data_IF_294561576770
#
_entry.id   IF_294561576770
#
_cell.length_a   1.000
_cell.length_b   1.000
_cell.length_c   1.000
_cell.angle_alpha   90.00
_cell.angle_beta   90.00
_cell.angle_gamma   90.00
#
_symmetry.space_group_name_H-M   'P 1'
#
loop_
_entity.id
_entity.type
_entity.pdbx_description
1 polymer ?
#
# COMPACT_ATOMS: atom_id res chain seq x y z
N UNK A 1 -13.29 -48.32 -51.58
CA UNK A 1 -14.32 -47.97 -50.11
C UNK A 1 -13.42 -47.14 -49.39
N UNK A 2 -14.60 -45.98 -48.93
CA UNK A 2 -14.57 -44.60 -48.36
C UNK A 2 -13.97 -44.36 -47.65
N UNK A 3 -13.25 -42.73 -47.78
CA UNK A 3 -12.42 -42.26 -46.64
C UNK A 3 -12.76 -42.18 -45.55
N UNK A 4 -11.80 -42.06 -44.58
CA UNK A 4 -12.15 -41.43 -43.40
C UNK A 4 -10.84 -40.71 -42.73
N UNK A 5 -11.23 -39.46 -42.96
CA UNK A 5 -10.56 -38.07 -42.60
C UNK A 5 -10.27 -38.43 -41.31
N UNK A 6 -8.74 -38.07 -41.05
CA UNK A 6 -8.44 -37.94 -39.70
C UNK A 6 -8.67 -35.95 -39.85
N UNK A 7 -9.43 -35.88 -38.48
CA UNK A 7 -9.99 -34.81 -38.19
C UNK A 7 -8.53 -34.12 -37.61
N UNK A 8 -7.90 -32.82 -37.98
CA UNK A 8 -6.68 -32.08 -37.13
C UNK A 8 -7.63 -31.10 -36.13
N UNK A 9 -7.28 -31.94 -34.91
CA UNK A 9 -7.79 -30.71 -34.01
C UNK A 9 -6.25 -30.50 -32.99
N UNK A 10 -5.75 -29.46 -33.32
CA UNK A 10 -4.97 -28.59 -33.07
C UNK A 10 -5.87 -27.50 -32.38
N UNK A 11 -6.01 -27.59 -30.97
CA UNK A 11 -6.56 -27.08 -30.22
C UNK A 11 -5.37 -25.13 -30.47
N UNK A 12 -5.89 -24.19 -31.16
CA UNK A 12 -6.04 -22.75 -30.63
C UNK A 12 -5.62 -22.44 -28.97
N UNK A 13 -4.74 -23.13 -28.32
CA UNK A 13 -4.05 -22.21 -27.43
C UNK A 13 -4.36 -20.47 -27.25
N UNK A 14 -5.71 -20.27 -27.92
CA UNK A 14 -5.62 -18.53 -27.57
C UNK A 14 -4.81 -18.54 -26.51
N UNK A 15 -3.64 -18.12 -26.05
CA UNK A 15 -3.53 -17.58 -24.88
C UNK A 15 -3.99 -16.27 -24.33
N UNK A 16 -4.72 -16.82 -23.53
CA UNK A 16 -5.27 -15.19 -23.22
C UNK A 16 -3.84 -14.99 -22.26
N UNK A 17 -2.89 -14.14 -22.94
CA UNK A 17 -2.74 -12.80 -22.13
C UNK A 17 -3.51 -12.45 -21.43
N UNK A 18 -4.22 -12.53 -19.84
CA UNK A 18 -4.73 -12.11 -18.65
C UNK A 18 -4.14 -11.28 -18.06
N UNK A 19 -4.25 -10.76 -17.48
CA UNK A 19 -3.26 -8.94 -17.33
C UNK A 19 -2.80 -9.49 -16.43
N UNK A 20 -1.19 -8.56 -16.57
CA UNK A 20 -0.57 -8.61 -15.44
C UNK A 20 -1.39 -7.53 -14.30
N UNK A 21 -2.01 -7.95 -13.46
CA UNK A 21 -2.92 -6.93 -12.68
C UNK A 21 -1.70 -7.90 -10.88
N UNK A 22 -1.43 -6.95 -10.40
CA UNK A 22 -0.87 -6.76 -9.37
C UNK A 22 0.36 -8.04 -8.92
N UNK A 23 0.84 -7.98 -8.09
CA UNK A 23 1.97 -9.36 -7.51
C UNK A 23 0.60 -10.07 -6.18
N UNK A 24 -0.41 -9.30 -6.05
CA UNK A 24 -1.22 -9.72 -4.51
C UNK A 24 -2.59 -9.81 -5.33
N UNK A 25 -3.13 -11.09 -4.67
CA UNK A 25 -4.83 -11.02 -4.91
C UNK A 25 -5.54 -9.51 -4.15
N UNK A 26 -6.77 -9.53 -4.79
CA UNK A 26 -7.30 -8.18 -3.77
C UNK A 26 -7.59 -8.24 -2.37
N UNK A 27 -8.01 -9.73 -1.82
CA UNK A 27 -8.71 -10.52 -0.39
C UNK A 27 -6.82 -9.86 0.06
N UNK A 28 -5.53 -10.74 -0.38
CA UNK A 28 -4.56 -10.37 0.47
C UNK A 28 -3.89 -9.23 0.59
N UNK A 29 -4.33 -8.26 -0.22
CA UNK A 29 -3.57 -7.01 -0.77
C UNK A 29 -4.77 -6.13 0.40
N UNK A 30 -5.98 -6.33 0.02
CA UNK A 30 -6.93 -5.96 1.33
C UNK A 30 -6.96 -5.86 2.82
N UNK A 31 -6.46 -7.53 3.45
CA UNK A 31 -6.27 -7.62 4.27
C UNK A 31 -4.74 -6.86 4.83
N UNK A 32 -4.12 -7.17 4.03
CA UNK A 32 -2.08 -6.35 4.35
C UNK A 32 -2.73 -4.35 4.54
N UNK A 33 -3.71 -3.75 3.81
CA UNK A 33 -3.61 -2.94 4.02
C UNK A 33 -4.82 -2.56 5.18
N UNK A 34 -5.36 -3.80 5.67
CA UNK A 34 -6.03 -2.95 6.57
C UNK A 34 -5.53 -3.45 8.17
N UNK A 35 -4.73 -4.65 7.93
CA UNK A 35 -3.94 -4.36 9.29
C UNK A 35 -2.75 -2.80 9.51
N UNK A 36 -2.22 -2.70 8.56
CA UNK A 36 -1.37 -1.61 8.55
C UNK A 36 -2.32 -0.27 8.76
N UNK A 37 -3.45 -0.18 8.60
CA UNK A 37 -4.23 1.20 9.05
C UNK A 37 -3.97 1.11 10.14
N UNK A 38 -4.68 -0.61 10.80
CA UNK A 38 -4.94 -0.67 12.46
C UNK A 38 -3.73 -0.16 12.90
N UNK A 39 -2.54 -0.80 12.72
CA UNK A 39 -1.14 -0.45 12.99
C UNK A 39 -1.27 1.00 13.46
N UNK A 40 -1.10 2.15 12.30
CA UNK A 40 -1.54 3.64 12.40
C UNK A 40 -2.09 3.72 13.24
N UNK A 41 -3.51 3.49 13.93
CA UNK A 41 -4.80 3.43 14.54
C UNK A 41 -3.84 3.53 16.25
N UNK A 42 -3.26 2.48 16.33
CA UNK A 42 -2.64 1.89 17.99
C UNK A 42 -1.37 3.12 17.78
N UNK A 43 -0.75 3.36 17.28
CA UNK A 43 0.38 4.09 16.87
C UNK A 43 -0.06 5.63 17.39
N UNK A 44 -0.69 6.25 17.29
CA UNK A 44 -1.56 7.18 16.94
C UNK A 44 -2.00 7.56 18.60
N UNK A 45 -2.67 6.70 18.79
CA UNK A 45 -2.74 6.24 20.53
C UNK A 45 -1.64 6.88 21.60
N UNK A 46 -0.24 6.23 21.31
CA UNK A 46 0.85 5.88 22.03
C UNK A 46 1.82 7.46 22.14
N UNK A 47 1.96 8.00 23.19
CA UNK A 47 2.65 9.46 22.92
C UNK A 47 4.12 9.28 22.73
N UNK A 48 4.78 7.86 22.35
CA UNK A 48 6.52 8.30 22.66
C UNK A 48 7.17 7.22 21.47
N UNK A 49 5.99 7.10 20.48
CA UNK A 49 6.27 5.91 19.42
C UNK A 49 7.63 6.87 18.49
N UNK A 50 8.81 6.68 17.58
CA UNK A 50 9.61 7.32 17.08
C UNK A 50 8.83 7.29 15.40
N UNK A 51 9.12 8.65 14.98
CA UNK A 51 8.93 9.43 14.33
C UNK A 51 9.00 8.26 12.69
N UNK A 52 10.48 7.73 13.04
CA UNK A 52 10.83 6.64 11.96
C UNK A 52 10.14 5.73 12.18
N UNK A 53 9.30 5.63 12.77
CA UNK A 53 8.03 3.93 13.51
C UNK A 53 7.16 4.46 12.22
N UNK A 54 6.39 5.47 12.70
CA UNK A 54 4.85 6.01 12.32
C UNK A 54 5.09 6.11 10.79
N UNK A 55 6.69 6.59 10.26
CA UNK A 55 6.99 6.76 8.78
C UNK A 55 7.10 5.56 7.97
N UNK A 56 7.34 4.74 8.88
CA UNK A 56 7.74 3.09 8.10
C UNK A 56 6.28 2.56 7.86
N UNK A 57 5.42 2.56 9.06
CA UNK A 57 3.79 1.94 8.98
C UNK A 57 3.32 3.25 7.77
N UNK A 58 2.98 4.01 7.82
CA UNK A 58 2.47 4.90 6.48
C UNK A 58 3.01 4.28 5.19
N UNK A 59 4.68 4.09 5.12
CA UNK A 59 5.55 3.88 3.57
C UNK A 59 4.26 2.16 3.46
N UNK A 60 4.63 1.31 4.29
CA UNK A 60 3.90 0.11 4.52
C UNK A 60 2.35 0.32 4.18
N UNK A 61 1.75 0.85 4.55
CA UNK A 61 0.11 0.93 4.19
C UNK A 61 -0.02 1.73 2.68
N UNK A 62 0.99 2.62 2.19
CA UNK A 62 1.05 2.90 0.60
C UNK A 62 1.26 2.15 -0.05
N UNK A 63 2.01 1.17 0.01
CA UNK A 63 2.58 -0.20 -0.79
C UNK A 63 1.54 -1.28 -1.29
N UNK A 64 0.78 -1.35 0.16
CA UNK A 64 -0.46 -2.56 -0.09
C UNK A 64 -1.72 -1.74 -0.56
N UNK A 65 -1.94 0.11 -0.22
CA UNK A 65 -2.99 0.45 -1.39
C UNK A 65 -2.67 0.35 -2.61
N UNK A 66 -1.54 0.43 -3.07
CA UNK A 66 -0.97 0.26 -4.40
C UNK A 66 -1.46 -1.14 -5.14
N UNK A 67 -0.78 -2.17 -4.08
CA UNK A 67 -1.40 -3.57 -4.58
C UNK A 67 -2.40 -4.12 -5.00
N UNK A 68 -3.52 -3.35 -3.79
CA UNK A 68 -4.76 -3.55 -3.76
C UNK A 68 -5.47 -2.83 -4.98
N UNK A 69 -5.27 -1.35 -5.31
CA UNK A 69 -5.78 -1.13 -6.66
C UNK A 69 -5.06 -2.03 -7.69
N UNK A 70 -4.01 -2.01 -7.77
CA UNK A 70 -3.62 -2.61 -8.76
C UNK A 70 -3.81 -4.33 -9.22
N UNK A 71 -4.51 -5.25 -7.95
CA UNK A 71 -5.11 -6.23 -8.08
C UNK A 71 -6.47 -6.72 -8.67
N UNK A 72 -7.16 -5.52 -9.08
CA UNK A 72 -8.68 -5.48 -9.74
C UNK A 72 -8.25 -3.96 -10.42
N UNK A 73 -7.56 -3.50 -11.55
CA UNK A 73 -7.68 -2.50 -12.73
C UNK A 73 -9.25 -2.18 -12.90
N UNK A 74 -9.89 -1.05 -12.29
CA UNK A 74 -11.25 -0.69 -13.05
C UNK A 74 -11.95 -1.61 -12.33
N UNK A 75 -11.87 -1.90 -11.55
CA UNK A 75 -12.93 -2.65 -10.46
C UNK A 75 -12.98 -1.91 -8.86
N UNK A 76 -13.61 -0.65 -8.97
CA UNK A 76 -13.28 0.50 -7.52
C UNK A 76 -14.27 -0.02 -7.34
N UNK A 77 -15.37 -0.44 -7.38
CA UNK A 77 -16.30 -1.14 -5.96
C UNK A 77 -16.10 -2.57 -5.42
N UNK A 78 -15.93 -3.14 -5.97
CA UNK A 78 -15.11 -4.50 -5.96
C UNK A 78 -13.68 -4.43 -5.14
N UNK A 79 -12.90 -3.29 -5.19
CA UNK A 79 -11.37 -2.84 -4.43
C UNK A 79 -12.21 -2.58 -3.31
N UNK A 80 -13.37 -1.30 -3.19
CA UNK A 80 -13.92 -1.10 -1.81
C UNK A 80 -14.64 -2.23 -1.13
N UNK A 81 -14.98 -2.84 -1.92
CA UNK A 81 -15.69 -3.96 -0.65
C UNK A 81 -14.61 -4.66 -0.21
N UNK A 82 -13.84 -5.41 -0.29
CA UNK A 82 -12.71 -6.23 -0.22
C UNK A 82 -11.80 -5.04 0.62
N UNK A 83 -11.65 -3.88 0.85
CA UNK A 83 -10.99 -2.96 1.25
C UNK A 83 -12.08 -2.79 3.16
N UNK A 84 -13.24 -2.67 2.99
CA UNK A 84 -14.24 -2.81 3.99
C UNK A 84 -13.81 -3.88 4.42
N UNK A 85 -14.52 -5.31 3.92
CA UNK A 85 -14.41 -6.41 4.51
C UNK A 85 -13.32 -6.79 5.22
N UNK A 86 -12.05 -6.73 4.69
CA UNK A 86 -10.54 -6.58 5.50
C UNK A 86 -10.91 -5.83 6.76
N UNK A 87 -11.46 -4.54 6.66
CA UNK A 87 -11.12 -3.75 7.84
C UNK A 87 -11.89 -4.23 8.81
N UNK A 88 -13.56 -4.71 8.58
CA UNK A 88 -14.52 -5.02 9.24
C UNK A 88 -13.32 -6.09 10.22
N UNK A 89 -13.00 -7.23 9.53
CA UNK A 89 -13.00 -8.16 10.04
C UNK A 89 -11.47 -8.31 11.19
N UNK A 90 -10.50 -7.23 10.49
CA UNK A 90 -9.30 -7.03 11.41
C UNK A 90 -9.32 -6.43 12.39
N UNK A 91 -10.56 -5.52 12.60
CA UNK A 91 -11.06 -4.85 13.65
C UNK A 91 -12.00 -5.20 14.55
N UNK A 92 -12.30 -6.62 14.24
CA UNK A 92 -13.20 -7.72 14.97
C UNK A 92 -12.53 -8.56 15.43
N UNK A 93 -11.29 -9.00 15.37
CA UNK A 93 -10.04 -9.92 15.33
C UNK A 93 -9.46 -9.42 16.65
N UNK A 94 -9.23 -8.04 16.24
CA UNK A 94 -8.37 -7.12 17.02
C UNK A 94 -8.90 -6.49 18.41
N UNK A 95 -9.86 -6.01 18.40
CA UNK A 95 -10.56 -5.69 19.12
C UNK A 95 -11.61 -7.05 20.37
N UNK A 96 -12.03 -8.31 19.77
CA UNK A 96 -12.01 -9.17 20.54
C UNK A 96 -10.60 -9.50 21.16
N UNK A 97 -9.56 -9.29 20.64
CA UNK A 97 -8.16 -9.37 21.91
C UNK A 97 -7.96 -8.25 23.57
N UNK A 98 -9.00 -8.82 23.97
CA UNK A 98 -9.17 -8.08 24.74
C UNK A 98 -7.56 -7.92 26.02
N UNK A 99 -7.45 -8.69 26.12
CA UNK A 99 -5.58 -8.30 26.09
C UNK A 99 -4.81 -7.43 25.26
N UNK A 100 -4.55 -6.49 25.53
CA UNK A 100 -3.34 -5.60 25.04
C UNK A 100 -2.40 -6.20 24.71
N UNK A 101 -1.81 -7.02 25.16
CA UNK A 101 -0.38 -7.40 24.91
C UNK A 101 -0.34 -8.68 23.99
N UNK A 102 -1.72 -9.35 24.03
CA UNK A 102 -2.46 -10.36 22.61
C UNK A 102 -2.20 -9.80 21.25
N UNK A 103 -3.09 -8.27 21.45
CA UNK A 103 -3.75 -7.46 20.35
C UNK A 103 -2.70 -7.21 19.62
N UNK A 104 -1.48 -6.35 20.34
CA UNK A 104 -0.24 -5.95 20.00
C UNK A 104 0.54 -6.78 19.70
N UNK A 105 0.65 -8.46 20.12
CA UNK A 105 1.47 -9.35 19.33
C UNK A 105 0.79 -9.84 17.93
N UNK A 106 -0.42 -9.95 17.80
CA UNK A 106 -1.25 -10.25 17.03
C UNK A 106 -0.89 -9.23 15.75
N UNK A 107 -1.45 -7.92 15.82
CA UNK A 107 -0.65 -6.78 15.32
C UNK A 107 0.53 -7.08 14.40
N UNK A 108 1.70 -6.98 15.43
CA UNK A 108 3.21 -6.83 15.08
C UNK A 108 3.55 -8.55 14.35
N UNK A 109 2.95 -9.26 14.48
CA UNK A 109 3.32 -10.60 14.18
C UNK A 109 2.68 -10.47 12.11
N UNK A 110 1.53 -10.30 12.40
CA UNK A 110 0.53 -9.83 11.07
C UNK A 110 1.02 -8.78 9.79
N UNK A 111 1.82 -7.98 10.44
CA UNK A 111 2.04 -6.68 9.99
C UNK A 111 3.71 -6.92 9.43
N UNK A 112 4.27 -7.95 10.23
CA UNK A 112 5.78 -8.74 9.90
C UNK A 112 5.51 -9.40 8.23
N UNK A 113 4.25 -10.26 9.00
CA UNK A 113 3.92 -10.84 7.95
C UNK A 113 3.82 -10.85 6.13
N UNK A 114 2.81 -9.01 6.34
CA UNK A 114 3.00 -8.78 5.31
C UNK A 114 3.88 -8.28 4.54
N UNK A 115 4.76 -7.64 5.79
CA UNK A 115 6.19 -7.04 5.07
C UNK A 115 7.27 -7.97 4.59
N UNK A 116 6.82 -9.31 4.78
CA UNK A 116 8.08 -10.36 4.17
C UNK A 116 7.66 -10.78 2.92
N UNK A 117 6.25 -11.46 2.54
CA UNK A 117 5.35 -11.23 1.59
C UNK A 117 5.90 -10.08 0.39
N UNK A 118 5.57 -8.96 0.42
CA UNK A 118 5.76 -8.34 0.06
C UNK A 118 7.57 -7.97 0.03
N UNK A 119 8.11 -7.79 0.59
CA UNK A 119 9.26 -7.65 0.34
C UNK A 119 10.19 -9.02 -0.37
N UNK A 120 9.87 -10.10 -0.77
CA UNK A 120 9.63 -11.53 -1.35
C UNK A 120 9.38 -11.05 -2.54
N UNK A 121 8.42 -10.45 -2.91
CA UNK A 121 7.53 -9.68 -4.19
C UNK A 121 8.72 -8.59 -4.72
N UNK A 122 9.05 -7.79 -3.57
CA UNK A 122 10.06 -6.82 -4.11
C UNK A 122 11.11 -6.41 -3.34
N UNK A 123 12.46 -6.77 -3.93
CA UNK A 123 13.71 -6.12 -3.15
C UNK A 123 13.00 -4.68 -2.47
N UNK A 124 13.45 -4.62 -1.67
CA UNK A 124 13.58 -3.39 -0.20
C UNK A 124 13.28 -2.38 -1.47
N UNK A 125 14.16 -1.99 -1.83
CA UNK A 125 13.65 -0.65 -3.15
C UNK A 125 13.23 -0.45 -4.19
N UNK A 126 12.36 -1.56 -4.70
CA UNK A 126 12.13 -1.48 -5.89
C UNK A 126 10.23 -1.89 -6.48
N UNK A 127 9.71 -1.21 -5.37
CA UNK A 127 8.15 -1.12 -5.33
C UNK A 127 7.61 -0.14 -5.86
N UNK A 128 6.90 0.18 -6.74
CA UNK A 128 6.58 1.32 -7.95
C UNK A 128 6.17 1.81 -7.17
N UNK A 129 5.43 2.13 -5.77
CA UNK A 129 4.99 3.20 -5.16
C UNK A 129 5.93 3.99 -4.61
N UNK A 130 7.00 3.24 -4.65
CA UNK A 130 8.49 4.41 -3.99
C UNK A 130 8.84 5.58 -5.02
N UNK A 131 8.91 4.63 -6.55
CA UNK A 131 9.39 5.65 -7.52
C UNK A 131 8.14 7.27 -7.74
N UNK A 132 6.85 6.77 -7.15
CA UNK A 132 5.96 7.63 -6.84
C UNK A 132 5.79 8.45 -6.02
N UNK A 133 6.13 8.04 -5.02
CA UNK A 133 6.50 9.00 -3.38
C UNK A 133 7.77 9.75 -3.90
N UNK A 134 8.92 9.40 -4.76
CA UNK A 134 9.93 10.33 -4.61
C UNK A 134 10.11 10.98 -5.56
N UNK A 135 8.60 10.78 -6.68
CA UNK A 135 8.38 11.82 -7.74
C UNK A 135 7.28 12.87 -7.22
N UNK A 136 6.40 12.66 -6.35
CA UNK A 136 5.62 13.74 -5.46
C UNK A 136 6.09 14.52 -4.58
N UNK A 137 7.57 13.81 -3.61
CA UNK A 137 8.10 14.35 -2.72
C UNK A 137 8.88 15.73 -3.56
N UNK A 138 9.68 15.19 -4.88
CA UNK A 138 10.34 16.27 -5.73
C UNK A 138 9.76 17.69 -6.06
N UNK A 139 8.48 17.17 -6.55
CA UNK A 139 7.04 18.10 -6.72
C UNK A 139 6.78 19.07 -5.83
N UNK A 140 6.39 18.34 -4.47
CA UNK A 140 6.13 19.93 -3.54
C UNK A 140 7.44 20.45 -2.88
N UNK A 141 8.45 19.92 -3.12
CA UNK A 141 10.03 20.60 -3.05
C UNK A 141 10.03 21.58 -4.12
N UNK A 142 9.60 21.69 -5.12
CA UNK A 142 9.59 22.90 -6.07
C UNK A 142 8.46 23.49 -5.82
N UNK A 143 7.41 23.34 -5.43
CA UNK A 143 6.27 24.20 -5.22
C UNK A 143 6.78 24.90 -3.97
N UNK A 144 7.43 24.50 -2.86
CA UNK A 144 8.10 25.21 -1.52
C UNK A 144 9.31 26.39 -2.01
N UNK A 145 9.90 25.61 -2.63
CA UNK A 145 10.95 26.17 -3.31
C UNK A 145 10.73 28.20 -4.09
N UNK A 146 9.22 27.57 -4.56
CA UNK A 146 9.01 28.88 -5.60
C UNK A 146 7.98 30.17 -4.59
N UNK A 147 8.11 29.34 -3.41
CA UNK A 147 6.99 30.56 -2.28
C UNK A 147 8.43 31.24 -1.74
N UNK A 148 9.57 31.25 -1.34
CA UNK A 148 10.43 31.41 -1.05
C UNK A 148 10.41 33.34 -1.69
N UNK A 149 9.54 34.00 -1.31
CA UNK A 149 9.40 35.24 -1.36
C UNK A 149 10.78 36.25 -1.41
N UNK A 150 11.53 37.42 -2.17
CA UNK A 150 12.70 37.86 -2.50
C UNK A 150 12.76 38.75 -0.75
N UNK A 151 13.47 38.79 0.26
CA UNK A 151 14.59 39.09 1.20
C UNK A 151 14.23 40.75 0.86
N UNK A 152 13.08 41.61 1.49
CA UNK A 152 13.06 42.63 1.65
C UNK A 152 13.94 43.33 2.28
N UNK A 153 15.01 43.84 1.94
CA UNK A 153 15.88 44.45 2.45
C UNK A 153 15.65 45.32 3.93
N UNK A 154 15.08 44.96 4.57
CA UNK A 154 15.13 45.92 5.99
C UNK A 154 16.08 46.73 6.00
N UNK A 155 16.03 48.12 6.26
CA UNK A 155 16.63 48.78 6.23
C UNK A 155 16.45 49.41 7.55
N UNK A 156 17.57 49.45 8.44
CA UNK A 156 17.67 50.03 9.71
C UNK A 156 16.99 51.65 10.01
N UNK A 157 16.00 51.90 10.70
CA UNK A 157 15.72 53.22 11.00
C UNK A 157 16.85 53.62 11.78
N UNK A 158 17.49 54.61 11.84
CA UNK A 158 18.24 55.09 12.99
C UNK A 158 17.43 55.80 14.02
N UNK A 159 17.87 55.48 15.16
CA UNK A 159 17.21 56.61 16.52
C UNK A 159 17.61 58.06 16.08
N UNK A 160 16.85 59.15 16.35
CA UNK A 160 16.95 59.94 16.98
C UNK A 160 15.87 61.04 17.78
#
# INVERSE_FOLDING_TARGET
MRTLFFLALLLAATGTARAQEGEFTTDEAAHCGAVFVRVIEELKVITNVPEETRRSAGIELLKWKYELSASAPGEDDAVRAAAAGAIEEVNATADGLTDYAARDRWLADHAAECSRSLRAAYPESEHPVLVQMAAAGNEVGKEAGNSAVPEEKQKPKGLR
#
